data_IF_960694034584
#
_entry.id   IF_960694034584
#
_cell.length_a   1.000
_cell.length_b   1.000
_cell.length_c   1.000
_cell.angle_alpha   90.00
_cell.angle_beta   90.00
_cell.angle_gamma   90.00
#
_symmetry.space_group_name_H-M   'P 1'
#
loop_
_entity.id
_entity.type
_entity.pdbx_description
1 polymer ?
#
# COMPACT_ATOMS: atom_id res chain seq x y z
N UNK A 1 71.39 35.51 -26.86
CA UNK A 1 71.13 35.26 -25.75
C UNK A 1 69.67 35.30 -25.63
N UNK A 2 68.73 34.13 -25.86
CA UNK A 2 67.13 35.09 -26.39
C UNK A 2 66.77 34.28 -24.48
N UNK A 3 65.87 35.38 -24.02
CA UNK A 3 65.74 35.19 -23.06
C UNK A 3 63.94 34.57 -23.13
N UNK A 4 63.73 33.21 -23.00
CA UNK A 4 62.32 33.04 -22.84
C UNK A 4 61.02 33.16 -21.53
N UNK A 5 60.74 33.72 -21.36
CA UNK A 5 59.71 34.16 -20.14
C UNK A 5 58.58 32.95 -20.44
N UNK A 6 58.09 32.35 -19.18
CA UNK A 6 56.97 31.20 -19.59
C UNK A 6 55.95 32.48 -18.16
N UNK A 7 54.76 32.31 -18.99
CA UNK A 7 54.01 33.23 -18.16
C UNK A 7 52.63 31.68 -17.86
N UNK A 8 52.80 31.16 -16.55
CA UNK A 8 52.17 30.58 -16.39
C UNK A 8 50.34 31.14 -15.86
N UNK A 9 49.72 30.71 -16.65
CA UNK A 9 47.84 31.23 -16.59
C UNK A 9 47.66 30.21 -15.53
N UNK A 10 47.38 30.21 -14.51
CA UNK A 10 46.74 29.68 -13.50
C UNK A 10 45.17 29.98 -13.48
N UNK A 11 44.15 29.26 -14.44
CA UNK A 11 42.56 29.32 -14.25
C UNK A 11 42.07 28.93 -13.38
N UNK A 12 42.16 29.49 -11.94
CA UNK A 12 40.94 29.16 -10.78
C UNK A 12 39.58 29.00 -11.12
N UNK A 13 38.99 27.90 -11.21
CA UNK A 13 37.95 27.26 -11.44
C UNK A 13 37.17 27.90 -10.18
N UNK A 14 36.53 28.89 -9.78
CA UNK A 14 35.43 29.18 -8.51
C UNK A 14 34.55 28.10 -9.14
N UNK A 15 34.36 26.82 -8.40
CA UNK A 15 33.29 26.63 -8.20
C UNK A 15 32.13 27.19 -7.46
N UNK A 16 31.14 27.74 -8.35
CA UNK A 16 29.60 28.07 -7.72
C UNK A 16 29.38 27.12 -7.00
N UNK A 17 29.67 26.80 -5.53
CA UNK A 17 28.44 26.43 -4.55
C UNK A 17 27.37 27.31 -4.59
N UNK A 18 26.68 26.98 -5.22
CA UNK A 18 25.01 27.77 -5.01
C UNK A 18 24.35 26.18 -4.56
N UNK A 19 23.99 26.36 -3.43
CA UNK A 19 22.90 25.28 -2.79
C UNK A 19 21.69 25.34 -3.65
N UNK A 20 21.75 24.72 -4.66
CA UNK A 20 20.40 23.92 -5.94
C UNK A 20 19.58 24.56 -4.81
N UNK A 21 18.38 25.33 -5.15
CA UNK A 21 16.80 25.60 -4.63
C UNK A 21 15.98 24.74 -4.66
N UNK A 22 15.93 24.13 -3.19
CA UNK A 22 14.92 22.95 -3.18
C UNK A 22 13.35 23.47 -4.03
N UNK A 23 13.80 23.13 -5.24
CA UNK A 23 12.33 23.35 -6.24
C UNK A 23 12.11 22.04 -5.99
N UNK A 24 11.02 21.89 -4.88
CA UNK A 24 10.01 20.83 -4.47
C UNK A 24 8.57 21.04 -5.50
N UNK A 25 8.26 20.33 -6.10
CA UNK A 25 7.20 20.74 -7.30
C UNK A 25 5.88 21.37 -6.92
N UNK A 26 4.75 22.24 -7.55
CA UNK A 26 4.15 22.15 -6.93
C UNK A 26 2.70 21.01 -6.49
N UNK A 27 1.96 21.43 -5.28
CA UNK A 27 1.27 20.06 -5.35
C UNK A 27 0.01 20.84 -6.15
N UNK A 28 -0.47 19.59 -6.90
CA UNK A 28 -1.52 19.47 -7.63
C UNK A 28 -2.81 19.15 -7.53
N UNK A 29 -2.47 18.36 -6.63
CA UNK A 29 -4.09 17.93 -5.91
C UNK A 29 -3.70 16.59 -5.14
N UNK A 30 -4.91 15.38 -5.32
CA UNK A 30 -4.80 14.03 -4.50
C UNK A 30 -5.48 13.20 -5.82
N UNK A 31 -4.75 12.42 -5.96
CA UNK A 31 -5.44 11.35 -6.68
C UNK A 31 -5.20 10.14 -6.27
N UNK A 32 -5.68 8.71 -6.98
CA UNK A 32 -6.02 7.33 -6.43
C UNK A 32 -5.46 6.52 -8.07
N UNK A 33 -5.20 5.52 -7.07
CA UNK A 33 -4.17 4.57 -7.87
C UNK A 33 -4.24 3.24 -7.22
N UNK A 34 -4.21 2.50 -8.16
CA UNK A 34 -4.37 0.72 -7.58
C UNK A 34 -3.53 0.32 -8.10
N UNK A 35 -2.61 -1.05 -7.43
CA UNK A 35 -2.00 -1.69 -8.23
C UNK A 35 -1.87 -3.40 -7.85
N UNK A 36 -2.18 -3.93 -8.85
CA UNK A 36 -2.07 -5.37 -9.04
C UNK A 36 -0.66 -6.03 -8.27
N UNK A 37 -1.00 -6.63 -7.10
CA UNK A 37 0.08 -7.68 -6.17
C UNK A 37 0.77 -9.03 -7.04
N UNK A 38 -0.63 -9.49 -7.37
CA UNK A 38 -1.21 -10.73 -7.89
C UNK A 38 -2.04 -12.37 -6.84
N UNK A 39 -2.20 -12.36 -7.48
CA UNK A 39 -3.48 -14.06 -6.92
C UNK A 39 -2.50 -15.02 -6.62
N UNK A 40 -1.69 -15.17 -5.32
CA UNK A 40 -1.30 -16.26 -5.44
C UNK A 40 -1.68 -18.43 -5.60
N UNK A 41 -3.00 -17.90 -5.78
CA UNK A 41 -3.78 -19.12 -6.19
C UNK A 41 -3.86 -19.36 -7.35
N UNK A 42 -3.76 -18.11 -8.39
CA UNK A 42 -3.58 -18.25 -9.64
C UNK A 42 -2.24 -19.14 -10.16
N UNK A 43 -2.89 -20.04 -11.09
CA UNK A 43 -1.71 -20.66 -12.00
C UNK A 43 -0.94 -19.95 -12.50
N UNK A 44 -1.23 -18.45 -13.25
CA UNK A 44 -0.14 -17.61 -13.66
C UNK A 44 0.64 -16.43 -12.95
N UNK A 45 0.87 -16.88 -11.51
CA UNK A 45 1.37 -16.17 -11.15
C UNK A 45 3.32 -15.95 -10.79
N UNK A 46 3.10 -16.69 -11.52
CA UNK A 46 4.53 -16.86 -12.74
C UNK A 46 4.95 -15.43 -12.96
N UNK A 47 4.55 -14.65 -13.77
CA UNK A 47 4.74 -13.36 -14.19
C UNK A 47 4.14 -12.01 -13.18
N UNK A 48 4.36 -12.31 -12.10
CA UNK A 48 4.32 -10.88 -11.55
C UNK A 48 5.64 -10.18 -11.46
N UNK A 49 5.19 -8.81 -11.79
CA UNK A 49 6.28 -8.00 -11.06
C UNK A 49 6.76 -8.09 -9.49
N UNK A 50 5.99 -8.43 -8.47
CA UNK A 50 6.50 -8.56 -6.91
C UNK A 50 6.68 -9.64 -6.92
N UNK A 51 7.58 -10.72 -6.52
CA UNK A 51 8.47 -12.14 -6.17
C UNK A 51 7.41 -12.32 -4.79
N UNK A 52 6.82 -13.90 -5.16
CA UNK A 52 5.83 -14.39 -3.94
C UNK A 52 6.88 -13.88 -2.34
N UNK A 53 7.79 -14.12 -2.15
CA UNK A 53 8.48 -14.11 -0.91
C UNK A 53 8.27 -12.72 -0.66
N UNK A 54 8.62 -11.83 -1.34
CA UNK A 54 8.73 -10.35 -1.38
C UNK A 54 7.12 -9.49 -0.67
N UNK A 55 6.48 -10.16 -1.52
CA UNK A 55 4.81 -9.85 -1.56
C UNK A 55 4.73 -9.96 0.09
N UNK A 56 4.89 -11.48 0.15
CA UNK A 56 4.72 -12.32 1.76
C UNK A 56 5.16 -11.43 2.95
N UNK A 57 6.51 -10.96 2.82
CA UNK A 57 6.83 -10.47 3.54
C UNK A 57 6.32 -8.79 3.68
N UNK A 58 6.20 -8.12 2.99
CA UNK A 58 5.67 -7.00 2.62
C UNK A 58 4.21 -6.82 3.53
N UNK A 59 3.32 -7.92 2.92
CA UNK A 59 1.79 -7.79 3.49
C UNK A 59 2.09 -8.12 4.97
N UNK A 60 2.76 -9.40 5.66
CA UNK A 60 2.99 -9.77 7.32
C UNK A 60 3.67 -8.73 7.73
N UNK A 61 4.36 -8.04 7.33
CA UNK A 61 5.28 -6.94 7.87
C UNK A 61 3.86 -5.60 7.78
N UNK A 62 3.09 -5.13 7.24
CA UNK A 62 2.21 -4.13 7.09
C UNK A 62 1.01 -4.17 8.32
N UNK A 63 0.65 -5.77 8.17
CA UNK A 63 0.03 -5.68 9.13
C UNK A 63 0.22 -6.56 9.98
N UNK A 64 1.18 -6.88 10.85
CA UNK A 64 1.72 -6.68 11.73
C UNK A 64 1.72 -5.48 12.44
N UNK A 65 2.57 -4.35 12.05
CA UNK A 65 2.20 -3.36 12.25
C UNK A 65 0.65 -2.09 12.81
N UNK A 66 -0.07 -2.46 11.52
CA UNK A 66 -1.17 -2.69 11.81
C UNK A 66 -1.93 -2.92 13.72
N UNK A 67 -1.76 -4.39 13.46
CA UNK A 67 -1.93 -5.06 14.70
C UNK A 67 -1.27 -4.36 16.24
N UNK A 68 0.13 -3.33 15.55
CA UNK A 68 0.44 -3.11 16.94
C UNK A 68 0.16 -2.06 17.26
N UNK A 69 -0.93 -1.44 16.00
CA UNK A 69 -1.00 -0.22 16.32
C UNK A 69 0.13 1.07 16.14
N UNK A 70 1.12 0.86 15.17
CA UNK A 70 2.13 1.85 14.83
C UNK A 70 1.53 2.49 13.52
N UNK A 71 0.12 1.83 12.73
CA UNK A 71 -0.60 3.12 11.80
C UNK A 71 -1.68 3.45 12.55
N UNK A 72 -1.95 4.70 12.08
CA UNK A 72 -3.64 4.99 11.93
C UNK A 72 -4.77 4.39 11.42
N UNK A 73 -5.83 3.75 11.15
CA UNK A 73 -6.29 2.86 10.18
C UNK A 73 -7.70 3.80 10.30
N UNK A 74 -8.58 3.28 9.31
CA UNK A 74 -9.47 4.18 8.94
C UNK A 74 -10.47 3.38 8.17
N UNK A 75 -11.82 3.88 8.18
CA UNK A 75 -13.02 2.51 7.44
C UNK A 75 -12.74 2.85 5.92
N UNK A 76 -13.01 1.50 5.43
CA UNK A 76 -13.29 1.84 3.72
C UNK A 76 -13.87 2.67 3.57
N UNK A 77 -15.26 2.73 4.22
CA UNK A 77 -15.95 3.59 3.02
C UNK A 77 -15.48 4.81 2.54
N UNK A 78 -16.95 5.30 1.61
CA UNK A 78 -16.46 6.39 0.48
C UNK A 78 -16.87 7.53 1.24
N UNK A 79 -16.42 8.60 1.54
CA UNK A 79 -16.12 9.60 1.73
C UNK A 79 -14.84 10.43 2.66
N UNK A 80 -15.71 10.98 4.25
CA UNK A 80 -14.27 10.91 5.46
C UNK A 80 -13.49 9.91 5.48
N UNK A 81 -12.45 10.35 5.61
CA UNK A 81 -11.31 8.91 6.25
C UNK A 81 -11.79 9.17 8.20
N UNK A 82 -12.95 8.36 8.34
CA UNK A 82 -13.60 7.98 9.70
C UNK A 82 -12.48 6.90 10.73
N UNK A 83 -11.80 7.62 11.80
CA UNK A 83 -10.58 6.64 12.20
C UNK A 83 -11.94 5.17 13.17
N UNK A 84 -11.12 3.85 12.53
CA UNK A 84 -11.54 2.91 12.99
C UNK A 84 -11.17 2.15 14.24
N UNK A 85 -12.33 1.83 15.04
CA UNK A 85 -12.27 1.51 16.36
C UNK A 85 -11.49 0.62 16.48
N UNK A 86 -10.87 0.26 18.09
CA UNK A 86 -10.24 -1.31 18.31
C UNK A 86 -11.20 -2.26 18.09
N UNK A 87 -12.56 -2.61 18.49
CA UNK A 87 -13.07 -3.75 18.02
C UNK A 87 -13.54 -3.88 16.89
N UNK A 88 -13.41 -3.05 15.74
CA UNK A 88 -13.76 -3.35 14.80
C UNK A 88 -12.32 -3.68 13.85
N UNK A 89 -11.57 -3.23 14.23
CA UNK A 89 -10.19 -3.93 13.73
C UNK A 89 -10.10 -5.55 14.08
N UNK A 90 -10.04 -5.41 15.83
CA UNK A 90 -10.20 -6.79 16.30
C UNK A 90 -11.18 -7.88 14.86
N UNK A 91 -12.73 -7.46 15.09
CA UNK A 91 -13.14 -8.04 14.13
C UNK A 91 -12.91 -8.87 13.03
N UNK A 92 -12.31 -7.57 12.36
CA UNK A 92 -11.82 -7.29 10.96
C UNK A 92 -10.62 -8.87 10.85
N UNK A 93 -10.09 -8.63 11.78
CA UNK A 93 -8.26 -9.36 11.81
C UNK A 93 -8.66 -10.71 12.29
N UNK A 94 -9.66 -11.09 13.05
CA UNK A 94 -10.28 -12.11 13.60
C UNK A 94 -11.47 -12.08 14.36
N UNK A 95 -12.32 -13.07 13.91
CA UNK A 95 -13.51 -13.15 15.00
C UNK A 95 -13.98 -14.57 15.01
N UNK A 96 -14.96 -14.85 15.99
CA UNK A 96 -15.99 -15.78 16.14
C UNK A 96 -17.35 -15.41 15.66
N UNK A 97 -17.75 -16.80 14.71
CA UNK A 97 -18.94 -16.60 14.46
C UNK A 97 -19.86 -18.11 15.19
N UNK A 98 -20.85 -18.10 14.54
CA UNK A 98 -21.84 -19.89 14.93
C UNK A 98 -22.57 -19.65 14.00
N UNK A 99 -21.51 -20.84 13.14
CA UNK A 99 -22.76 -21.64 12.54
C UNK A 99 -24.05 -22.98 12.84
N UNK A 100 -24.96 -23.07 12.53
CA UNK A 100 -25.77 -24.16 13.20
C UNK A 100 -25.82 -25.44 12.27
N UNK A 101 -25.14 -26.37 12.73
CA UNK A 101 -25.18 -28.12 11.73
C UNK A 101 -26.33 -28.63 12.27
N UNK A 102 -26.85 -29.34 11.35
CA UNK A 102 -27.99 -30.35 11.17
C UNK A 102 -26.96 -32.02 12.26
N UNK A 103 -27.16 -32.53 13.53
CA UNK A 103 -26.72 -33.12 13.82
C UNK A 103 -27.33 -34.78 12.97
N UNK A 104 -27.32 -36.20 13.61
CA UNK A 104 -27.73 -37.46 13.07
C UNK A 104 -29.11 -37.39 13.34
N UNK A 105 -29.60 -36.67 14.15
CA UNK A 105 -30.99 -36.97 14.86
C UNK A 105 -31.97 -35.69 14.41
N UNK A 106 -31.70 -34.89 13.59
CA UNK A 106 -32.58 -33.58 13.01
C UNK A 106 -32.10 -32.34 13.98
N UNK A 107 -31.53 -32.07 15.31
CA UNK A 107 -31.35 -31.32 16.06
C UNK A 107 -30.29 -29.72 15.47
N UNK A 108 -30.06 -28.93 15.41
CA UNK A 108 -29.81 -28.06 15.21
C UNK A 108 -28.53 -27.87 16.13
N UNK A 109 -27.34 -28.06 16.35
CA UNK A 109 -26.59 -27.57 16.96
C UNK A 109 -25.57 -26.01 16.83
N UNK A 110 -25.00 -25.60 17.50
CA UNK A 110 -23.86 -24.24 17.20
C UNK A 110 -23.08 -24.74 17.02
N UNK A 111 -22.61 -24.35 16.02
CA UNK A 111 -20.65 -24.67 15.86
C UNK A 111 -19.87 -23.45 15.85
N UNK A 112 -19.14 -23.27 16.41
CA UNK A 112 -18.29 -21.79 16.75
C UNK A 112 -17.02 -22.25 15.38
N UNK A 113 -17.15 -21.37 14.79
CA UNK A 113 -16.22 -21.06 13.45
C UNK A 113 -15.51 -19.91 13.87
N UNK A 114 -14.32 -20.49 14.00
CA UNK A 114 -12.92 -19.22 13.65
C UNK A 114 -12.62 -18.63 12.61
N UNK A 115 -12.99 -17.34 12.40
CA UNK A 115 -12.16 -16.82 11.30
C UNK A 115 -11.04 -15.92 11.52
N UNK A 116 -9.83 -16.29 10.72
CA UNK A 116 -8.85 -15.28 11.23
C UNK A 116 -8.41 -14.78 9.60
N UNK A 117 -8.28 -13.59 9.43
CA UNK A 117 -7.99 -12.66 8.37
C UNK A 117 -6.81 -13.46 7.70
N UNK A 118 -7.11 -13.60 6.30
CA UNK A 118 -5.98 -14.36 5.36
C UNK A 118 -5.31 -13.10 4.57
N UNK A 119 -4.63 -12.67 5.21
CA UNK A 119 -3.08 -11.39 5.21
C UNK A 119 -2.99 -11.99 3.28
N UNK A 120 -2.39 -13.70 2.87
CA UNK A 120 -2.41 -13.82 1.59
C UNK A 120 -3.58 -13.27 0.38
N UNK A 121 -4.44 -13.67 0.76
CA UNK A 121 -6.15 -13.46 -0.04
C UNK A 121 -5.66 -11.73 -0.10
N UNK A 122 -5.16 -10.69 0.14
CA UNK A 122 -5.01 -9.31 -0.56
C UNK A 122 -4.15 -9.46 -1.98
N UNK A 123 -5.07 -9.23 -3.14
CA UNK A 123 -4.62 -8.87 -4.39
C UNK A 123 -4.62 -7.62 -5.12
N UNK A 124 -4.65 -6.69 -4.64
CA UNK A 124 -4.34 -5.30 -4.86
C UNK A 124 -4.25 -4.75 -3.96
N UNK A 125 -3.12 -3.27 -3.80
CA UNK A 125 -3.11 -2.15 -3.04
C UNK A 125 -3.67 -1.21 -3.41
N UNK A 126 -4.70 -0.30 -3.24
CA UNK A 126 -5.05 1.25 -3.65
C UNK A 126 -4.54 2.13 -2.82
N UNK A 127 -4.15 3.36 -3.55
CA UNK A 127 -3.37 4.22 -2.71
C UNK A 127 -4.06 5.85 -2.79
N UNK A 128 -4.31 6.64 -1.70
CA UNK A 128 -4.15 8.00 -1.56
C UNK A 128 -2.74 8.45 -2.20
N UNK A 129 -2.46 9.49 -2.92
CA UNK A 129 -1.31 10.28 -2.97
C UNK A 129 -1.85 11.59 -3.22
N UNK A 130 -0.75 12.25 -3.02
CA UNK A 130 -0.67 13.83 -3.34
C UNK A 130 0.17 13.82 -4.57
N UNK A 131 0.03 14.76 -5.72
CA UNK A 131 0.38 14.96 -6.61
C UNK A 131 0.90 16.03 -6.92
N UNK A 132 2.30 15.96 -7.44
CA UNK A 132 3.32 17.46 -7.60
C UNK A 132 3.87 17.53 -8.84
N UNK A 133 3.98 18.61 -9.29
CA UNK A 133 4.88 18.83 -10.63
C UNK A 133 5.69 20.12 -10.42
N UNK A 134 6.59 19.70 -10.93
CA UNK A 134 7.94 21.02 -11.22
C UNK A 134 7.81 21.61 -12.53
N UNK A 135 7.16 22.70 -12.75
CA UNK A 135 7.63 23.14 -14.34
C UNK A 135 9.03 23.49 -14.21
N UNK A 136 9.60 23.35 -13.86
CA UNK A 136 11.09 23.73 -14.18
C UNK A 136 12.17 22.43 -15.02
N UNK A 137 11.50 21.16 -14.38
CA UNK A 137 11.77 20.30 -14.74
C UNK A 137 10.99 19.46 -15.45
N UNK A 138 9.69 19.66 -15.85
CA UNK A 138 8.69 18.87 -16.25
C UNK A 138 8.03 17.47 -15.36
N UNK A 139 8.88 17.27 -14.00
CA UNK A 139 8.97 16.24 -13.41
C UNK A 139 7.75 15.71 -12.80
N UNK A 140 7.22 14.64 -12.53
CA UNK A 140 6.16 14.32 -11.68
C UNK A 140 6.45 14.03 -10.41
N UNK A 141 5.89 13.79 -9.07
CA UNK A 141 6.27 13.22 -8.10
C UNK A 141 4.90 13.07 -7.38
N UNK A 142 4.94 11.44 -6.61
CA UNK A 142 3.47 11.07 -6.19
C UNK A 142 4.24 10.93 -4.93
N UNK A 143 3.30 11.16 -3.70
CA UNK A 143 3.70 10.97 -2.42
C UNK A 143 2.49 10.18 -2.09
N UNK A 144 2.88 8.91 -1.41
CA UNK A 144 1.79 7.87 -1.06
C UNK A 144 1.57 8.81 0.41
N UNK A 145 0.09 9.10 0.88
CA UNK A 145 -0.32 9.04 2.06
C UNK A 145 -0.81 7.81 2.65
N UNK A 146 -1.87 7.56 1.92
CA UNK A 146 -2.85 6.02 2.59
C UNK A 146 -2.47 5.15 1.88
N UNK A 147 -2.35 3.75 2.05
CA UNK A 147 -2.48 2.40 1.56
C UNK A 147 -4.11 1.93 1.84
N UNK A 148 -4.74 1.04 1.07
CA UNK A 148 -5.90 0.10 1.46
C UNK A 148 -5.37 -1.20 0.78
N UNK A 149 -5.04 -2.09 1.45
CA UNK A 149 -5.00 -3.71 1.08
C UNK A 149 -6.61 -3.61 0.68
N UNK A 150 -6.20 -4.42 -0.90
CA UNK A 150 -7.99 -5.17 -1.80
C UNK A 150 -7.47 -6.64 -1.56
N UNK A 151 -8.74 -6.99 -1.29
CA UNK A 151 -8.90 -8.53 -1.18
C UNK A 151 -10.59 -8.70 -2.27
N UNK A 152 -10.20 -10.10 -2.93
CA UNK A 152 -10.79 -10.69 -4.24
C UNK A 152 -12.52 -11.19 -3.31
N UNK A 153 -13.07 -10.63 -4.10
CA UNK A 153 -14.54 -11.04 -3.65
C UNK A 153 -14.99 -11.77 -4.71
N UNK A 154 -15.87 -12.84 -4.49
CA UNK A 154 -16.33 -14.40 -5.34
C UNK A 154 -17.66 -14.20 -5.30
N UNK A 155 -18.38 -14.48 -5.77
CA UNK A 155 -20.13 -14.75 -6.57
C UNK A 155 -19.85 -16.30 -5.47
N UNK A 156 -21.32 -16.71 -5.20
CA UNK A 156 -21.79 -18.27 -4.72
C UNK A 156 -21.30 -19.14 -5.90
N UNK A 157 -21.18 -18.99 -6.94
CA UNK A 157 -20.61 -19.70 -8.02
C UNK A 157 -19.30 -19.53 -8.62
N UNK A 158 -18.57 -19.00 -7.40
CA UNK A 158 -16.88 -19.27 -7.57
C UNK A 158 -16.22 -18.14 -8.39
N UNK A 159 -17.14 -17.08 -9.09
CA UNK A 159 -16.75 -16.11 -10.48
C UNK A 159 -16.31 -15.02 -9.35
N UNK A 160 -15.21 -14.53 -9.76
CA UNK A 160 -14.43 -13.20 -9.20
C UNK A 160 -15.66 -12.21 -9.44
N UNK A 161 -16.43 -11.19 -8.48
CA UNK A 161 -17.49 -10.81 -7.94
C UNK A 161 -16.74 -9.25 -8.14
N UNK A 162 -15.78 -8.70 -8.02
CA UNK A 162 -14.33 -7.92 -7.89
C UNK A 162 -13.82 -7.53 -6.71
N UNK A 163 -13.36 -6.57 -5.79
CA UNK A 163 -12.57 -6.39 -5.16
C UNK A 163 -12.99 -5.28 -3.78
N UNK A 164 -13.11 -6.00 -2.56
CA UNK A 164 -13.36 -4.92 -1.35
C UNK A 164 -12.01 -4.76 -0.38
N UNK A 165 -12.06 -3.42 -0.45
CA UNK A 165 -11.15 -2.56 -0.01
C UNK A 165 -11.00 -3.20 1.47
N UNK A 166 -10.06 -3.18 2.76
CA UNK A 166 -10.16 -3.94 4.12
C UNK A 166 -10.31 -2.61 4.40
N UNK A 167 -9.01 -1.53 4.80
CA UNK A 167 -9.17 -0.20 5.27
C UNK A 167 -8.33 0.56 5.00
N UNK A 168 -8.22 1.77 5.26
CA UNK A 168 -7.44 2.55 4.92
C UNK A 168 -5.89 2.34 5.95
N UNK A 169 -4.83 2.76 5.76
CA UNK A 169 -3.68 2.81 6.30
C UNK A 169 -3.01 4.15 6.10
N UNK A 170 -3.21 4.79 7.32
CA UNK A 170 -2.07 6.20 6.91
C UNK A 170 -0.62 6.04 6.92
N UNK A 171 0.14 6.59 6.50
CA UNK A 171 1.59 6.34 5.93
C UNK A 171 2.20 7.23 6.46
N UNK A 172 3.23 7.02 7.33
CA UNK A 172 4.13 8.21 7.94
C UNK A 172 5.11 8.76 7.13
#
# INVERSE_FOLDING_TARGET
MLKFALVLIVLSFASCNNPCPNTGGEKLGVVESKTNLGDPAAEIYKDSWLPVDTRKQMLEDLFEKVKKREFDVFEFLPGELSPMSDSDLEYILHHVDTEYVENQNGDLLPLEIEEVFDVSGIVYLKFKEELYYDKSTGGFEKKVKYVCPMEQVYNEDGTVRGYRGVFWIKLN
#
